data_IF_784421290843
#
_entry.id   IF_784421290843
#
_cell.length_a   1.000
_cell.length_b   1.000
_cell.length_c   1.000
_cell.angle_alpha   90.00
_cell.angle_beta   90.00
_cell.angle_gamma   90.00
#
_symmetry.space_group_name_H-M   'P 1'
#
loop_
_entity.id
_entity.type
_entity.pdbx_description
1 polymer ?
#
# COMPACT_ATOMS: atom_id res chain seq x y z
N UNK A 1 27.18 15.98 2.61
CA UNK A 1 26.80 14.88 2.04
C UNK A 1 25.58 14.31 2.44
N UNK A 2 24.54 14.80 1.39
CA UNK A 2 22.89 13.93 1.68
C UNK A 2 23.37 12.99 0.53
N UNK A 3 23.04 11.47 0.81
CA UNK A 3 22.69 10.39 0.19
C UNK A 3 21.28 11.07 -0.68
N UNK A 4 21.78 11.15 -1.83
CA UNK A 4 20.15 11.35 -2.34
C UNK A 4 19.86 9.91 -2.66
N UNK A 5 19.21 9.29 -2.36
CA UNK A 5 18.54 8.00 -2.55
C UNK A 5 18.06 7.73 -4.03
N UNK A 6 18.38 7.55 -5.09
CA UNK A 6 17.79 7.56 -5.85
C UNK A 6 16.43 6.66 -6.59
N UNK A 7 15.75 5.98 -5.55
CA UNK A 7 14.69 5.50 -5.69
C UNK A 7 13.91 5.67 -3.90
N UNK A 8 12.79 5.78 -3.93
CA UNK A 8 12.23 5.65 -2.81
C UNK A 8 12.08 4.17 -2.27
N UNK A 9 11.99 3.47 -2.96
CA UNK A 9 12.31 1.93 -2.90
C UNK A 9 13.64 1.04 -2.26
N UNK A 10 14.62 2.16 -2.28
CA UNK A 10 16.08 1.96 -2.29
C UNK A 10 15.53 1.90 -0.47
N UNK A 11 15.45 2.98 -0.22
CA UNK A 11 14.84 3.55 1.21
C UNK A 11 14.60 3.07 1.77
N UNK A 12 13.01 2.32 1.06
CA UNK A 12 12.08 1.44 2.47
C UNK A 12 13.12 -0.23 2.04
N UNK A 13 13.08 -0.70 1.24
CA UNK A 13 13.55 -1.93 1.35
C UNK A 13 12.26 -2.75 0.67
N UNK A 14 12.87 -3.73 0.28
CA UNK A 14 11.89 -5.13 0.21
C UNK A 14 10.59 -5.66 1.17
N UNK A 15 12.03 -5.70 2.26
CA UNK A 15 11.06 -6.76 3.72
C UNK A 15 10.33 -5.71 4.12
N UNK A 16 10.37 -4.19 4.61
CA UNK A 16 9.91 -3.31 5.07
C UNK A 16 8.29 -3.28 4.60
N UNK A 17 8.75 -2.85 3.00
CA UNK A 17 7.35 -2.78 2.42
C UNK A 17 6.49 -3.97 2.24
N UNK A 18 7.15 -5.07 2.36
CA UNK A 18 6.42 -6.29 2.62
C UNK A 18 5.80 -6.24 3.92
N UNK A 19 5.97 -6.25 4.61
CA UNK A 19 5.68 -6.18 6.43
C UNK A 19 4.68 -5.04 6.41
N UNK A 20 4.67 -3.89 6.06
CA UNK A 20 3.84 -2.91 5.99
C UNK A 20 2.95 -2.98 5.07
N UNK A 21 2.68 -3.60 3.82
CA UNK A 21 1.33 -4.18 3.18
C UNK A 21 0.69 -5.30 4.11
N UNK A 22 1.61 -6.07 4.27
CA UNK A 22 0.66 -7.18 5.57
C UNK A 22 -0.09 -6.65 6.51
N UNK A 23 1.01 -5.78 7.38
CA UNK A 23 0.34 -5.08 8.78
C UNK A 23 -0.81 -4.55 8.23
N UNK A 24 -1.04 -3.83 6.83
CA UNK A 24 -1.97 -2.84 6.47
C UNK A 24 -2.96 -3.64 6.01
N UNK A 25 -3.67 -5.17 5.64
CA UNK A 25 -4.00 -5.80 5.34
C UNK A 25 -4.96 -6.24 6.48
N UNK A 26 -3.60 -7.05 7.43
CA UNK A 26 -4.10 -7.28 9.17
C UNK A 26 -5.71 -6.20 9.41
N UNK A 27 -5.29 -4.71 9.36
CA UNK A 27 -5.83 -3.64 10.12
C UNK A 27 -6.94 -3.71 8.90
N UNK A 28 -7.00 -3.70 7.50
CA UNK A 28 -8.23 -3.82 7.26
C UNK A 28 -8.82 -4.63 7.18
N UNK A 29 -8.66 -6.04 7.08
CA UNK A 29 -9.83 -7.51 7.21
C UNK A 29 -10.21 -7.07 9.14
N UNK A 30 -9.83 -6.37 10.04
CA UNK A 30 -10.62 -6.31 11.31
C UNK A 30 -11.58 -4.63 10.76
N UNK A 31 -11.20 -3.88 10.41
CA UNK A 31 -11.50 -2.29 10.04
C UNK A 31 -13.67 -2.69 9.87
N UNK A 32 -14.43 -1.99 10.31
CA UNK A 32 -15.75 -2.48 10.30
C UNK A 32 -16.25 -1.76 8.84
N UNK A 33 -15.62 -0.54 8.58
CA UNK A 33 -16.41 0.11 7.62
C UNK A 33 -15.33 -0.27 6.25
N UNK A 34 -14.34 -1.18 6.21
CA UNK A 34 -13.25 -1.91 4.86
C UNK A 34 -14.21 -2.79 4.48
N UNK A 35 -13.71 -4.11 5.93
CA UNK A 35 -14.19 -5.53 5.63
C UNK A 35 -15.25 -5.93 4.79
N UNK A 36 -16.30 -4.94 4.49
CA UNK A 36 -17.29 -5.43 3.69
C UNK A 36 -17.38 -4.95 2.54
N UNK A 37 -16.33 -4.08 1.94
CA UNK A 37 -16.04 -4.30 0.66
C UNK A 37 -14.66 -4.81 0.14
N UNK A 38 -14.50 -5.27 1.09
CA UNK A 38 -13.29 -6.64 0.91
C UNK A 38 -13.54 -7.89 0.60
N UNK A 39 -12.47 -8.81 -0.04
CA UNK A 39 -12.62 -10.37 -0.04
C UNK A 39 -12.45 -10.47 1.57
N UNK A 40 -12.84 -11.83 1.97
CA UNK A 40 -12.52 -12.48 2.72
C UNK A 40 -10.92 -13.07 2.78
N UNK A 41 -10.69 -13.44 1.89
CA UNK A 41 -9.25 -13.98 1.61
C UNK A 41 -8.54 -12.27 0.99
N UNK A 42 -7.34 -12.12 2.15
CA UNK A 42 -6.76 -10.80 1.07
C UNK A 42 -5.57 -11.20 0.28
N UNK A 43 -4.80 -12.27 0.44
CA UNK A 43 -3.39 -12.78 0.00
C UNK A 43 -3.80 -12.05 -1.35
N UNK A 44 -4.27 -12.59 -2.36
CA UNK A 44 -4.09 -11.73 -3.49
C UNK A 44 -4.10 -10.33 -3.55
N UNK A 45 -4.84 -9.01 -2.95
CA UNK A 45 -4.90 -7.98 -2.82
C UNK A 45 -3.77 -7.51 -1.76
N UNK A 46 -3.01 -8.30 -1.46
CA UNK A 46 -2.05 -7.46 -0.33
C UNK A 46 -0.53 -8.01 -1.68
N UNK A 47 -0.85 -8.93 -2.14
CA UNK A 47 0.23 -8.96 -3.08
C UNK A 47 -0.07 -8.36 -4.26
N UNK A 48 -0.96 -8.14 -4.83
CA UNK A 48 -1.07 -6.90 -5.94
C UNK A 48 -0.73 -5.26 -5.23
N UNK A 49 -1.14 -4.76 -4.12
CA UNK A 49 -0.49 -3.94 -3.18
C UNK A 49 1.21 -3.66 -3.19
N UNK A 50 1.86 -5.02 -3.01
CA UNK A 50 3.10 -4.93 -3.16
C UNK A 50 3.67 -4.95 -4.23
N UNK A 51 3.25 -5.61 -5.49
CA UNK A 51 3.82 -5.05 -6.57
C UNK A 51 4.00 -3.77 -6.92
N UNK A 52 2.54 -3.33 -6.83
CA UNK A 52 1.83 -1.66 -7.23
C UNK A 52 3.20 -0.48 -6.62
N UNK A 53 3.47 -1.15 -5.27
CA UNK A 53 4.07 -0.09 -4.10
C UNK A 53 5.68 -0.08 -4.58
N UNK A 54 6.15 -1.27 -4.65
CA UNK A 54 7.58 -2.08 -5.42
C UNK A 54 7.42 -0.90 -6.70
N UNK A 55 6.46 -1.19 -8.16
CA UNK A 55 6.85 -0.28 -8.66
C UNK A 55 6.61 0.91 -8.67
N UNK A 56 5.89 1.79 -8.37
CA UNK A 56 5.22 2.97 -7.74
C UNK A 56 6.54 3.82 -7.04
N UNK A 57 7.28 3.13 -5.85
CA UNK A 57 8.72 3.79 -5.35
C UNK A 57 9.81 3.35 -6.05
N UNK A 58 10.22 3.16 -7.06
CA UNK A 58 10.64 2.95 -8.42
C UNK A 58 11.74 2.06 -8.47
N UNK A 59 10.98 0.67 -7.48
CA UNK A 59 11.86 -0.63 -8.32
C UNK A 59 11.15 -0.91 -9.23
N UNK A 60 11.10 -3.08 -9.46
CA UNK A 60 10.65 -3.31 -10.61
C UNK A 60 9.55 -3.22 -11.24
N UNK A 61 8.79 -3.17 -12.27
CA UNK A 61 7.86 -3.23 -12.76
C UNK A 61 7.04 -4.21 -12.72
N UNK A 62 7.04 -4.74 -11.63
CA UNK A 62 5.93 -5.82 -11.03
C UNK A 62 4.78 -6.14 -11.24
N UNK A 63 4.02 -4.93 -10.75
CA UNK A 63 2.37 -4.86 -11.41
C UNK A 63 1.73 -4.63 -12.90
N UNK A 64 2.82 -3.78 -13.73
CA UNK A 64 2.72 -3.44 -14.77
C UNK A 64 2.80 -4.88 -15.59
N UNK A 65 4.23 -5.52 -15.88
CA UNK A 65 4.72 -6.97 -16.40
C UNK A 65 3.23 -8.01 -16.03
N UNK A 66 2.14 -7.94 -14.97
CA UNK A 66 1.50 -8.85 -14.49
C UNK A 66 -0.29 -8.30 -15.44
N UNK A 67 -0.59 -7.19 -14.81
CA UNK A 67 -2.06 -6.31 -14.59
C UNK A 67 -2.03 -5.73 -16.07
N UNK A 68 -0.62 -5.01 -16.55
CA UNK A 68 -0.62 -3.99 -17.18
C UNK A 68 -0.95 -3.07 -16.42
N UNK A 69 -1.19 -1.77 -17.28
CA UNK A 69 -1.42 -0.11 -17.28
C UNK A 69 -2.48 -0.01 -15.68
N UNK A 70 -1.93 0.68 -14.60
CA UNK A 70 -2.70 0.65 -13.25
C UNK A 70 -3.80 1.36 -13.38
N UNK A 71 -4.31 2.01 -14.13
CA UNK A 71 -5.92 2.46 -14.58
C UNK A 71 -6.44 2.46 -12.61
N UNK A 72 -5.89 3.24 -11.64
CA UNK A 72 -6.34 3.37 -10.45
C UNK A 72 -7.81 3.18 -9.78
N UNK A 73 -7.73 4.71 -10.92
CA UNK A 73 -9.55 4.91 -10.59
C UNK A 73 -10.41 3.83 -11.10
N UNK A 74 -10.69 3.74 -12.57
CA UNK A 74 -11.23 2.80 -13.30
C UNK A 74 -11.47 1.13 -12.56
N UNK A 75 -10.43 0.84 -11.77
CA UNK A 75 -9.93 -0.41 -11.01
C UNK A 75 -11.23 -0.28 -9.61
N UNK A 76 -11.09 0.87 -9.10
CA UNK A 76 -11.81 1.21 -7.74
C UNK A 76 -13.19 1.82 -7.99
N UNK A 77 -13.44 2.51 -9.14
CA UNK A 77 -15.22 2.83 -9.79
C UNK A 77 -16.21 1.44 -9.04
N UNK A 78 -15.69 0.34 -9.69
CA UNK A 78 -16.70 -1.04 -8.56
C UNK A 78 -17.10 -0.75 -7.29
N UNK A 79 -16.42 -0.21 -6.95
CA UNK A 79 -16.21 -0.70 -5.24
C UNK A 79 -16.96 0.90 -4.54
N UNK A 80 -17.67 1.08 -3.14
CA UNK A 80 -18.72 2.55 -2.88
C UNK A 80 -17.58 2.81 -1.92
N UNK A 81 -16.45 3.68 -2.61
CA UNK A 81 -15.27 4.10 -1.52
C UNK A 81 -16.18 5.66 -1.54
N UNK A 82 -16.81 6.00 -0.23
CA UNK A 82 -16.87 6.77 0.34
C UNK A 82 -16.30 8.08 1.27
N UNK A 83 -15.73 8.93 1.06
CA UNK A 83 -14.96 10.05 2.05
C UNK A 83 -14.62 9.06 3.74
N UNK A 84 -15.47 8.78 4.27
CA UNK A 84 -15.37 7.83 5.28
C UNK A 84 -14.31 6.21 5.39
N UNK A 85 -14.62 5.66 3.97
CA UNK A 85 -13.94 4.74 3.82
C UNK A 85 -12.57 5.04 3.46
N UNK A 86 -12.09 6.27 2.66
CA UNK A 86 -10.78 6.65 2.36
C UNK A 86 -10.08 7.04 3.53
N UNK A 87 -10.83 7.67 4.72
CA UNK A 87 -10.18 7.75 5.93
C UNK A 87 -10.32 6.63 6.53
N UNK A 88 -11.06 5.87 6.41
CA UNK A 88 -10.59 4.42 7.25
C UNK A 88 -9.27 3.57 6.50
N UNK A 89 -9.11 3.38 5.26
CA UNK A 89 -7.95 2.96 4.59
C UNK A 89 -6.73 3.89 4.92
N UNK A 90 -6.80 5.24 5.35
CA UNK A 90 -5.53 6.25 5.78
C UNK A 90 -5.62 5.54 6.49
N UNK A 91 -6.20 5.52 8.06
CA UNK A 91 -5.85 5.55 9.44
C UNK A 91 -5.58 4.33 9.04
N UNK A 92 -5.43 3.29 8.70
CA UNK A 92 -4.59 1.79 8.73
C UNK A 92 -3.57 1.66 7.99
N UNK A 93 -3.50 2.53 6.90
CA UNK A 93 -2.11 3.23 6.26
C UNK A 93 -1.07 3.38 7.70
N UNK A 94 -1.58 4.43 8.19
CA UNK A 94 -0.92 5.14 9.03
C UNK A 94 -0.44 4.66 10.25
N UNK A 95 -1.29 3.58 10.94
CA UNK A 95 -1.33 2.76 12.03
C UNK A 95 -0.27 1.68 11.28
N UNK A 96 -0.34 1.18 10.18
CA UNK A 96 0.79 0.01 9.97
C UNK A 96 2.10 0.77 9.57
N UNK A 97 2.31 2.01 9.33
CA UNK A 97 3.46 2.36 9.42
C UNK A 97 3.96 2.47 10.89
N UNK A 98 3.19 3.26 11.92
CA UNK A 98 3.55 3.18 13.21
C UNK A 98 4.36 1.65 13.71
N UNK A 99 3.29 0.74 13.35
CA UNK A 99 3.69 -0.50 13.68
C UNK A 99 5.06 -1.46 13.25
N UNK A 100 5.14 -0.97 12.06
CA UNK A 100 6.88 -1.37 11.58
C UNK A 100 7.85 -0.53 11.58
N UNK A 101 7.42 0.87 12.30
CA UNK A 101 8.70 1.49 12.73
C UNK A 101 8.74 2.20 11.50
N UNK A 102 8.24 2.81 10.13
CA UNK A 102 8.05 3.01 8.69
C UNK A 102 8.42 4.67 9.20
N UNK A 103 9.56 5.69 9.60
CA UNK A 103 9.88 6.97 9.69
C UNK A 103 10.60 7.50 8.56
N UNK A 104 10.61 9.28 8.87
CA UNK A 104 11.57 9.70 8.02
C UNK A 104 11.20 9.86 6.88
N UNK A 105 11.66 10.75 5.89
CA UNK A 105 11.19 11.21 4.33
C UNK A 105 10.14 9.76 3.83
N UNK A 106 10.41 8.83 3.85
CA UNK A 106 10.20 7.37 3.28
C UNK A 106 8.38 7.49 4.24
N UNK A 107 8.30 7.80 5.13
CA UNK A 107 7.03 8.07 5.47
C UNK A 107 6.21 8.98 4.72
N UNK A 108 6.75 10.44 5.02
CA UNK A 108 6.09 11.56 4.71
C UNK A 108 5.50 11.23 3.10
N UNK A 109 6.45 11.19 2.16
CA UNK A 109 6.27 10.33 1.03
C UNK A 109 5.12 9.50 0.59
N UNK A 110 4.85 8.82 1.85
CA UNK A 110 3.78 8.05 1.18
C UNK A 110 2.54 7.77 1.52
N UNK A 111 2.37 9.32 2.63
CA UNK A 111 1.16 9.13 3.34
C UNK A 111 0.38 10.70 3.14
#
# INVERSE_FOLDING_TARGET
MGQSFNAPYEAIGEELLSQLVDTFYERVSSHPLLKPIFPSDLTETARKQKQFLTQYLGGPPLYTEEHGHPMLRARHLPFPITDERADAWLSCMSKAMDQVGLEGDIREFLY
#
